data_IF_986960747695
#
_entry.id   IF_986960747695
#
_cell.length_a   1.000
_cell.length_b   1.000
_cell.length_c   1.000
_cell.angle_alpha   90.00
_cell.angle_beta   90.00
_cell.angle_gamma   90.00
#
_symmetry.space_group_name_H-M   'P 1'
#
loop_
_entity.id
_entity.type
_entity.pdbx_description
1 polymer ?
#
# COMPACT_ATOMS: atom_id res chain seq x y z
N UNK A 1 -15.61 -2.23 -15.19
CA UNK A 1 -15.57 -1.36 -13.57
C UNK A 1 -16.43 -2.84 -12.88
N UNK A 2 -15.61 -2.97 -11.81
CA UNK A 2 -15.97 -3.65 -10.45
C UNK A 2 -16.92 -3.28 -10.17
N UNK A 3 -18.69 -4.13 -9.77
CA UNK A 3 -19.74 -3.98 -9.16
C UNK A 3 -19.99 -4.53 -8.27
N UNK A 4 -20.08 -4.36 -6.94
CA UNK A 4 -20.32 -5.06 -5.67
C UNK A 4 -21.37 -5.01 -5.50
N UNK A 5 -22.03 -6.01 -4.79
CA UNK A 5 -23.25 -6.01 -4.67
C UNK A 5 -23.47 -6.00 -3.04
N UNK A 6 -22.58 -5.59 -2.34
CA UNK A 6 -22.49 -5.06 -0.46
C UNK A 6 -21.31 -4.60 -0.60
N UNK A 7 -21.88 -3.61 0.54
CA UNK A 7 -20.82 -2.10 1.15
C UNK A 7 -19.51 -3.56 1.67
N UNK A 8 -20.13 -4.65 2.16
CA UNK A 8 -19.13 -5.60 3.33
C UNK A 8 -18.15 -6.01 1.80
N UNK A 9 -18.43 -6.60 0.64
CA UNK A 9 -17.59 -7.24 -0.40
C UNK A 9 -16.99 -5.70 -1.08
N UNK A 10 -17.31 -4.77 -1.14
CA UNK A 10 -16.56 -3.64 -0.97
C UNK A 10 -15.40 -3.09 -0.49
N UNK A 11 -15.58 -3.12 0.93
CA UNK A 11 -15.12 -2.92 1.77
C UNK A 11 -13.56 -4.10 1.96
N UNK A 12 -13.91 -5.43 1.69
CA UNK A 12 -12.98 -6.52 1.80
C UNK A 12 -11.84 -6.13 0.88
N UNK A 13 -12.33 -5.64 -0.67
CA UNK A 13 -11.90 -5.63 -1.78
C UNK A 13 -10.53 -4.08 -1.32
N UNK A 14 -11.08 -3.02 -0.74
CA UNK A 14 -10.42 -2.09 -0.87
C UNK A 14 -9.21 -2.35 0.13
N UNK A 15 -9.64 -3.17 1.41
CA UNK A 15 -8.62 -3.28 2.21
C UNK A 15 -7.46 -4.40 1.95
N UNK A 16 -7.78 -5.14 0.66
CA UNK A 16 -7.19 -6.07 0.12
C UNK A 16 -6.19 -5.21 -0.76
N UNK A 17 -6.74 -4.33 -1.44
CA UNK A 17 -5.81 -3.54 -2.25
C UNK A 17 -5.20 -2.61 -1.31
N UNK A 18 -5.46 -1.81 -0.59
CA UNK A 18 -4.24 -1.38 0.65
C UNK A 18 -3.59 -2.20 0.81
N UNK A 19 -3.52 -3.06 1.64
CA UNK A 19 -2.53 -4.29 1.65
C UNK A 19 -1.70 -4.85 0.44
N UNK A 20 -1.64 -5.00 -0.56
CA UNK A 20 -1.06 -4.52 -1.98
C UNK A 20 -0.41 -3.67 -1.97
N UNK A 21 -0.75 -2.28 -2.35
CA UNK A 21 -0.49 -1.15 -2.32
C UNK A 21 0.65 -0.96 -1.82
N UNK A 22 0.12 -1.01 -0.24
CA UNK A 22 1.21 -0.68 1.12
C UNK A 22 2.52 -1.31 0.95
N UNK A 23 2.01 -2.53 1.08
CA UNK A 23 3.50 -4.13 1.02
C UNK A 23 3.74 -4.58 0.17
N UNK A 24 3.00 -4.58 -0.89
CA UNK A 24 3.65 -5.44 -2.19
C UNK A 24 3.96 -4.51 -3.65
N UNK A 25 3.36 -3.28 -3.59
CA UNK A 25 3.82 -2.79 -5.06
C UNK A 25 4.60 -1.98 -4.99
N UNK A 26 5.63 -2.04 -6.00
CA UNK A 26 6.66 -1.04 -6.60
C UNK A 26 6.59 -0.08 -7.19
N UNK A 27 7.06 1.73 -6.09
CA UNK A 27 7.10 2.32 -6.73
C UNK A 27 8.15 2.87 -7.58
N UNK A 28 8.07 2.94 -8.71
CA UNK A 28 9.85 4.03 -9.26
C UNK A 28 9.96 5.27 -8.90
N UNK A 29 8.80 6.42 -8.50
CA UNK A 29 8.82 7.49 -7.83
C UNK A 29 9.94 7.28 -6.64
N UNK A 30 10.00 6.07 -5.88
CA UNK A 30 10.00 5.98 -4.66
C UNK A 30 11.55 5.17 -4.37
N UNK A 31 12.35 5.01 -6.10
CA UNK A 31 12.97 4.13 -6.31
C UNK A 31 13.04 2.77 -6.08
N UNK A 32 11.55 2.23 -6.36
CA UNK A 32 11.32 1.17 -6.73
C UNK A 32 10.76 0.47 -5.36
N UNK A 33 10.63 1.16 -4.04
CA UNK A 33 10.33 0.50 -2.81
C UNK A 33 8.64 0.77 -2.73
N UNK A 34 8.40 -0.06 -2.12
CA UNK A 34 6.78 -0.17 -1.32
C UNK A 34 7.00 0.83 -0.11
N UNK A 35 5.71 1.25 -0.42
CA UNK A 35 5.34 2.68 1.12
C UNK A 35 5.49 2.56 2.02
N UNK A 36 5.47 1.21 2.59
CA UNK A 36 5.87 0.90 3.90
C UNK A 36 7.34 0.71 4.13
N UNK A 37 8.35 0.10 2.98
CA UNK A 37 9.46 0.49 3.09
C UNK A 37 10.02 1.53 3.14
N UNK A 38 9.26 2.51 2.19
CA UNK A 38 10.00 4.45 2.07
C UNK A 38 9.63 5.14 3.82
N UNK A 39 8.64 4.37 4.19
CA UNK A 39 8.50 4.99 5.72
C UNK A 39 9.35 4.58 6.98
N UNK A 40 9.91 3.15 6.76
CA UNK A 40 10.65 2.90 7.41
C UNK A 40 12.24 3.27 7.35
N UNK A 41 12.68 3.34 5.67
CA UNK A 41 13.97 4.15 5.62
C UNK A 41 13.77 5.43 5.98
N UNK A 42 12.80 6.35 5.56
CA UNK A 42 12.93 7.33 6.49
C UNK A 42 13.13 7.61 7.26
N UNK A 43 12.17 7.06 8.47
CA UNK A 43 12.43 6.90 9.89
C UNK A 43 13.65 6.56 10.55
N UNK A 44 14.24 5.99 9.69
CA UNK A 44 15.86 5.36 10.10
C UNK A 44 16.80 6.52 9.56
N UNK A 45 16.43 6.83 8.68
CA UNK A 45 17.47 8.49 8.15
C UNK A 45 17.48 9.61 9.24
N UNK A 46 16.35 9.71 9.80
CA UNK A 46 16.03 10.90 10.50
C UNK A 46 16.32 10.36 12.09
N UNK A 47 17.01 9.17 12.06
CA UNK A 47 17.20 8.82 13.75
C UNK A 47 18.76 8.73 13.64
N UNK A 48 19.24 8.53 12.90
CA UNK A 48 20.88 9.34 12.53
C UNK A 48 21.18 10.14 12.50
#
# INVERSE_FOLDING_TARGET
TTIWRTRSEARQDVFTWLRYYNHHRLHSTIGHHTPAETRTNYAQAHAA
#
